data_IF_751733571159
#
_entry.id   IF_751733571159
#
_cell.length_a   1.000
_cell.length_b   1.000
_cell.length_c   1.000
_cell.angle_alpha   90.00
_cell.angle_beta   90.00
_cell.angle_gamma   90.00
#
_symmetry.space_group_name_H-M   'P 1'
#
loop_
_entity.id
_entity.type
_entity.pdbx_description
1 polymer ?
#
# COMPACT_ATOMS: atom_id res chain seq x y z
N UNK A 1 -16.06 -30.92 21.56
CA UNK A 1 -14.77 -30.87 22.70
C UNK A 1 -14.41 -30.15 23.03
N UNK A 2 -13.93 -29.97 24.78
CA UNK A 2 -13.50 -28.77 25.11
C UNK A 2 -12.04 -29.32 24.88
N UNK A 3 -10.53 -27.94 24.62
CA UNK A 3 -9.17 -28.34 24.67
C UNK A 3 -9.00 -28.46 25.85
N UNK A 4 -7.98 -29.62 25.88
CA UNK A 4 -7.28 -29.65 26.76
C UNK A 4 -6.60 -28.32 26.85
N UNK A 5 -5.39 -28.08 28.49
CA UNK A 5 -4.51 -27.54 28.29
C UNK A 5 -3.23 -27.70 27.45
N UNK A 6 -2.65 -29.01 27.43
CA UNK A 6 -2.07 -29.42 26.23
C UNK A 6 -2.16 -28.81 24.98
N UNK A 7 -3.43 -29.38 24.49
CA UNK A 7 -3.94 -28.87 23.32
C UNK A 7 -4.05 -27.30 22.97
N UNK A 8 -4.42 -26.52 24.01
CA UNK A 8 -4.13 -24.89 23.96
C UNK A 8 -2.48 -24.55 23.90
N UNK A 9 -1.75 -25.45 24.90
CA UNK A 9 -0.51 -24.93 24.53
C UNK A 9 0.59 -25.19 23.03
N UNK A 10 0.24 -26.38 22.37
CA UNK A 10 0.39 -27.03 21.10
C UNK A 10 0.59 -25.71 20.37
N UNK A 11 -1.14 -25.18 20.37
CA UNK A 11 -1.96 -24.59 19.25
C UNK A 11 -1.10 -23.23 19.09
N UNK A 12 -1.23 -22.72 20.57
CA UNK A 12 -0.30 -21.85 20.67
C UNK A 12 1.17 -21.53 20.46
N UNK A 13 2.08 -22.84 20.75
CA UNK A 13 3.53 -22.45 20.53
C UNK A 13 3.46 -22.78 18.43
N UNK A 14 2.46 -23.68 18.40
CA UNK A 14 2.72 -23.61 16.57
C UNK A 14 1.83 -22.44 16.06
N UNK A 15 1.24 -22.00 16.43
CA UNK A 15 1.30 -20.28 16.34
C UNK A 15 2.41 -19.79 15.98
N UNK A 16 2.78 -19.10 17.48
CA UNK A 16 4.30 -18.48 17.56
C UNK A 16 5.11 -18.90 16.88
N UNK A 17 5.21 -19.74 16.30
CA UNK A 17 6.30 -20.67 15.55
C UNK A 17 6.15 -19.98 13.89
N UNK A 18 4.77 -20.43 13.65
CA UNK A 18 4.55 -19.89 12.54
C UNK A 18 3.95 -18.17 12.06
N UNK A 19 4.29 -17.15 13.12
CA UNK A 19 4.67 -15.77 13.25
C UNK A 19 5.56 -15.79 13.52
N UNK A 20 6.96 -16.74 13.51
CA UNK A 20 8.45 -16.57 13.23
C UNK A 20 8.92 -16.19 14.41
N UNK A 21 8.11 -16.28 15.88
CA UNK A 21 8.93 -16.26 17.50
C UNK A 21 9.79 -17.05 17.75
N UNK A 22 11.22 -16.51 18.37
CA UNK A 22 12.25 -17.36 18.19
C UNK A 22 12.26 -18.46 19.00
N UNK A 23 12.50 -19.53 19.30
CA UNK A 23 12.06 -20.79 19.88
C UNK A 23 12.46 -20.95 21.09
N UNK A 24 13.27 -20.32 21.59
CA UNK A 24 13.42 -20.00 23.14
C UNK A 24 12.49 -19.18 24.25
N UNK A 25 12.32 -18.19 23.15
CA UNK A 25 11.20 -17.12 23.11
C UNK A 25 9.95 -18.00 23.25
N UNK A 26 9.65 -18.64 22.58
CA UNK A 26 8.30 -19.44 22.40
C UNK A 26 8.08 -20.65 23.41
N UNK A 27 9.01 -21.22 23.75
CA UNK A 27 9.14 -21.93 25.07
C UNK A 27 8.65 -21.13 26.40
N UNK A 28 9.61 -20.27 26.76
CA UNK A 28 9.40 -19.51 27.68
C UNK A 28 7.47 -18.76 27.69
N UNK A 29 7.53 -18.43 26.46
CA UNK A 29 6.16 -18.17 26.58
C UNK A 29 5.25 -19.36 26.75
N UNK A 30 5.40 -20.19 26.11
CA UNK A 30 4.41 -21.87 26.58
C UNK A 30 4.47 -22.05 27.70
N UNK A 31 5.42 -21.78 28.50
CA UNK A 31 6.08 -22.14 29.90
C UNK A 31 4.92 -21.26 30.91
N UNK A 32 4.58 -20.11 30.78
CA UNK A 32 4.09 -18.68 31.17
C UNK A 32 2.31 -19.09 31.06
N UNK A 33 2.02 -19.38 29.66
CA UNK A 33 1.12 -19.95 29.27
C UNK A 33 0.19 -21.02 30.17
N UNK A 34 0.97 -21.90 30.28
CA UNK A 34 0.81 -23.50 31.17
C UNK A 34 0.95 -22.80 32.81
N UNK A 35 1.29 -22.03 33.35
CA UNK A 35 1.08 -21.67 34.50
C UNK A 35 -0.27 -20.65 34.75
N UNK A 36 -0.30 -19.89 33.83
CA UNK A 36 -1.49 -19.09 33.98
C UNK A 36 -2.71 -19.99 33.57
N UNK A 37 -2.75 -21.15 33.08
CA UNK A 37 -3.87 -22.15 32.64
C UNK A 37 -4.20 -22.63 34.17
N UNK A 38 -3.52 -23.31 34.70
CA UNK A 38 -3.21 -23.81 35.57
C UNK A 38 -3.65 -23.53 36.83
N UNK A 39 -3.64 -21.82 36.73
CA UNK A 39 -3.51 -21.00 37.92
C UNK A 39 -5.51 -21.04 37.46
N UNK A 40 -5.96 -20.36 36.63
CA UNK A 40 -7.31 -20.51 35.79
C UNK A 40 -8.11 -22.01 35.90
N UNK A 41 -7.84 -22.81 35.97
CA UNK A 41 -7.75 -24.41 36.15
C UNK A 41 -8.59 -24.52 37.85
N UNK A 42 -6.40 -24.01 38.68
CA UNK A 42 -7.20 -23.63 40.02
C UNK A 42 -8.20 -22.57 40.81
N UNK A 43 -8.54 -21.73 40.00
CA UNK A 43 -10.01 -20.82 40.38
C UNK A 43 -11.42 -21.78 39.49
N UNK A 44 -10.84 -22.52 39.17
CA UNK A 44 -12.80 -23.19 37.85
C UNK A 44 -12.93 -22.55 37.31
N UNK A 45 -12.17 -21.54 36.69
CA UNK A 45 -12.34 -21.45 35.23
C UNK A 45 -12.16 -22.20 34.18
N UNK A 46 -12.72 -22.42 33.19
CA UNK A 46 -12.53 -23.91 31.74
C UNK A 46 -11.91 -23.04 31.22
N UNK A 47 -10.32 -23.44 30.12
CA UNK A 47 -9.62 -22.98 29.08
C UNK A 47 -10.07 -22.63 28.10
N UNK A 48 -11.47 -23.03 27.57
CA UNK A 48 -12.36 -21.84 26.53
C UNK A 48 -12.62 -20.90 27.09
N UNK A 49 -13.19 -20.37 28.69
CA UNK A 49 -13.18 -19.18 29.14
C UNK A 49 -12.08 -18.39 29.22
N UNK A 50 -11.25 -19.01 29.57
CA UNK A 50 -9.78 -18.17 29.84
C UNK A 50 -9.29 -17.47 28.71
N UNK A 51 -9.22 -18.46 27.79
CA UNK A 51 -8.79 -18.17 26.23
C UNK A 51 -9.58 -17.19 25.45
N UNK A 52 -10.41 -17.14 25.72
CA UNK A 52 -11.95 -16.30 25.04
C UNK A 52 -12.70 -17.24 23.32
N UNK A 53 -12.60 -18.39 23.56
CA UNK A 53 -12.38 -19.64 22.48
C UNK A 53 -11.87 -19.50 20.90
N UNK A 54 -10.73 -18.63 20.93
CA UNK A 54 -9.73 -18.39 20.11
C UNK A 54 -8.38 -18.73 20.10
N UNK A 55 -7.70 -19.79 20.61
CA UNK A 55 -6.46 -19.85 21.04
C UNK A 55 -5.47 -19.30 20.15
N UNK A 56 -5.79 -18.87 18.63
CA UNK A 56 -4.67 -18.55 17.62
C UNK A 56 -4.97 -17.23 17.75
N UNK A 57 -6.02 -16.53 18.33
CA UNK A 57 -6.28 -15.09 18.40
C UNK A 57 -5.28 -14.54 19.85
N UNK A 58 -5.35 -15.37 21.04
CA UNK A 58 -4.85 -15.21 21.88
C UNK A 58 -3.13 -15.71 21.87
N UNK A 59 -2.91 -16.15 20.97
CA UNK A 59 -1.53 -16.84 20.79
C UNK A 59 -0.81 -15.08 20.10
N UNK A 60 -1.58 -14.76 19.19
CA UNK A 60 -1.44 -13.43 18.73
C UNK A 60 -1.54 -12.65 19.34
N UNK A 61 -2.15 -12.15 19.89
CA UNK A 61 -2.33 -11.07 20.43
C UNK A 61 -1.38 -10.88 21.14
N UNK A 62 -1.03 -11.99 22.49
CA UNK A 62 0.28 -12.05 22.97
C UNK A 62 1.84 -11.74 22.89
N UNK A 63 1.88 -12.52 21.44
CA UNK A 63 3.19 -12.07 20.82
C UNK A 63 3.51 -10.76 20.07
N UNK A 64 1.98 -9.88 20.34
CA UNK A 64 2.09 -8.93 20.01
C UNK A 64 2.06 -7.61 20.63
N UNK A 65 1.70 -8.14 22.08
CA UNK A 65 2.07 -7.39 23.31
C UNK A 65 3.23 -7.22 23.74
N UNK A 66 4.28 -8.53 23.31
CA UNK A 66 5.74 -8.69 23.57
C UNK A 66 6.09 -8.36 22.83
N UNK A 67 5.77 -7.62 21.45
CA UNK A 67 6.34 -7.08 20.31
C UNK A 67 7.62 -8.02 20.08
N UNK A 68 7.47 -9.16 19.65
CA UNK A 68 7.69 -10.34 18.93
C UNK A 68 7.24 -10.87 17.93
N UNK A 69 6.32 -9.94 17.51
CA UNK A 69 5.89 -9.92 15.53
C UNK A 69 6.84 -9.50 14.74
N UNK A 70 7.14 -10.06 13.74
CA UNK A 70 8.01 -9.86 12.87
C UNK A 70 7.53 -8.24 12.56
N UNK A 71 8.56 -7.20 12.63
CA UNK A 71 8.68 -5.99 11.82
C UNK A 71 8.46 -5.97 10.16
N UNK A 72 8.48 -7.39 9.91
CA UNK A 72 7.51 -7.58 8.03
C UNK A 72 6.83 -7.70 8.17
N UNK A 73 5.66 -7.83 9.06
CA UNK A 73 4.40 -8.45 8.73
C UNK A 73 3.61 -6.82 8.67
N UNK A 74 4.09 -5.91 10.01
CA UNK A 74 4.13 -4.69 10.15
C UNK A 74 4.33 -3.73 8.70
N UNK A 75 5.25 -3.88 8.57
CA UNK A 75 6.24 -3.29 7.13
C UNK A 75 4.88 -3.72 5.85
N UNK A 76 4.38 -5.09 5.89
CA UNK A 76 3.88 -5.20 4.53
C UNK A 76 2.07 -4.56 4.72
N UNK A 77 1.75 -4.84 5.94
CA UNK A 77 0.57 -3.85 6.12
C UNK A 77 0.52 -2.69 5.70
N UNK A 78 1.13 -1.50 6.10
CA UNK A 78 1.12 -0.20 5.95
C UNK A 78 1.97 -0.19 4.42
N UNK A 79 2.36 -1.28 3.67
CA UNK A 79 2.68 -1.35 2.50
C UNK A 79 1.48 -1.39 1.27
N UNK A 80 0.60 -2.35 1.71
CA UNK A 80 -0.54 -2.34 1.29
C UNK A 80 -1.37 -1.50 1.16
N UNK A 81 -1.62 -1.30 2.29
CA UNK A 81 -2.36 -0.03 2.74
C UNK A 81 -1.96 1.16 2.19
N UNK A 82 -1.15 1.82 1.99
CA UNK A 82 -0.68 2.69 0.83
C UNK A 82 -0.86 2.59 -0.38
N UNK A 83 -0.59 1.15 -0.68
CA UNK A 83 -0.77 0.48 -2.21
C UNK A 83 -2.10 0.88 -3.00
N UNK A 84 -3.25 0.16 -1.14
CA UNK A 84 -4.41 0.68 -1.58
C UNK A 84 -4.95 1.64 -1.94
N UNK A 85 -4.59 2.67 -1.28
CA UNK A 85 -4.74 3.99 -1.04
C UNK A 85 -4.32 4.80 -2.43
N UNK A 86 -3.25 4.40 -2.90
CA UNK A 86 -2.99 5.17 -4.71
C UNK A 86 -3.49 4.54 -5.70
N UNK A 87 -3.89 3.29 -5.70
CA UNK A 87 -4.84 2.56 -6.89
C UNK A 87 -5.47 3.81 -7.79
N UNK A 88 -6.75 4.15 -6.93
CA UNK A 88 -7.32 5.10 -7.82
C UNK A 88 -6.80 6.57 -8.28
N UNK A 89 -6.00 6.78 -7.68
CA UNK A 89 -5.32 8.38 -7.90
C UNK A 89 -4.26 7.93 -9.38
N UNK A 90 -3.84 6.75 -9.15
CA UNK A 90 -2.62 5.94 -10.54
C UNK A 90 -3.66 5.73 -11.61
N UNK A 91 -5.01 5.29 -11.53
CA UNK A 91 -5.87 4.71 -12.50
C UNK A 91 -6.06 6.01 -13.27
N UNK A 92 -6.92 7.17 -12.28
CA UNK A 92 -6.93 8.64 -12.62
C UNK A 92 -5.89 9.35 -13.89
N UNK A 93 -4.52 8.93 -13.51
CA UNK A 93 -3.51 9.73 -13.40
C UNK A 93 -3.52 9.63 -15.12
N UNK A 94 -3.55 8.06 -15.17
CA UNK A 94 -3.29 7.53 -16.01
C UNK A 94 -4.49 7.23 -17.41
N UNK A 95 -5.38 7.37 -16.99
CA UNK A 95 -6.78 8.04 -17.74
C UNK A 95 -6.56 9.31 -18.40
N UNK A 96 -6.51 10.28 -17.59
CA UNK A 96 -5.82 11.60 -18.16
C UNK A 96 -4.51 11.77 -19.18
N UNK A 97 -3.34 10.76 -18.62
CA UNK A 97 -2.39 10.65 -19.93
C UNK A 97 -3.08 9.97 -21.08
N UNK A 98 -4.07 9.47 -20.94
CA UNK A 98 -4.55 9.02 -22.37
C UNK A 98 -5.37 9.68 -22.39
N UNK A 99 -6.55 10.11 -22.29
CA UNK A 99 -7.14 11.45 -23.01
C UNK A 99 -6.15 12.58 -23.67
N UNK A 100 -5.23 12.86 -22.74
CA UNK A 100 -4.61 14.26 -23.48
C UNK A 100 -3.87 13.35 -24.62
N UNK A 101 -3.48 12.17 -24.75
CA UNK A 101 -2.10 11.47 -25.47
C UNK A 101 -3.28 10.84 -26.95
N UNK A 102 -4.21 10.79 -26.35
CA UNK A 102 -4.91 10.03 -28.02
C UNK A 102 -5.65 11.25 -28.72
N UNK A 103 -5.74 12.56 -28.09
CA UNK A 103 -5.90 13.81 -29.39
C UNK A 103 -7.43 13.52 -28.93
N UNK A 104 -8.22 12.76 -28.18
CA UNK A 104 -9.62 12.39 -27.79
C UNK A 104 -10.42 13.85 -27.38
N UNK A 105 -9.48 14.75 -27.43
CA UNK A 105 -10.73 16.16 -27.31
C UNK A 105 -9.60 17.31 -27.69
N UNK A 106 -8.86 16.97 -28.87
CA UNK A 106 -8.54 17.94 -29.88
C UNK A 106 -9.76 18.18 -30.95
N UNK A 107 -10.21 18.87 -31.15
CA UNK A 107 -11.08 19.57 -32.12
C UNK A 107 -10.39 19.59 -33.89
N UNK A 108 -8.96 19.95 -33.34
CA UNK A 108 -8.34 20.01 -34.96
C UNK A 108 -8.72 18.89 -36.01
N UNK A 109 -9.66 18.95 -36.75
CA UNK A 109 -9.85 18.01 -37.87
C UNK A 109 -9.01 18.87 -38.86
N UNK A 110 -8.02 18.16 -39.56
CA UNK A 110 -7.79 18.34 -41.12
C UNK A 110 -8.65 17.92 -41.79
N UNK A 111 -9.48 19.06 -42.83
CA UNK A 111 -10.58 18.88 -43.32
C UNK A 111 -9.84 19.73 -44.40
N UNK A 112 -9.96 18.36 -45.40
CA UNK A 112 -9.41 18.59 -46.97
C UNK A 112 -10.71 19.46 -47.39
N UNK A 113 -10.62 20.74 -48.04
CA UNK A 113 -11.72 21.23 -48.90
C UNK A 113 -10.78 21.17 -50.32
N UNK A 114 -11.22 20.69 -51.26
CA UNK A 114 -11.27 20.99 -52.37
C UNK A 114 -11.89 22.38 -52.85
N UNK A 115 -11.53 23.38 -53.51
CA UNK A 115 -12.02 24.59 -53.81
C UNK A 115 -12.27 23.79 -55.51
N UNK A 116 -13.21 25.03 -55.63
CA UNK A 116 -14.24 24.81 -57.33
C UNK A 116 -13.51 24.66 -57.99
N UNK A 117 -12.24 25.18 -58.02
CA UNK A 117 -10.82 25.28 -58.88
C UNK A 117 -10.16 23.81 -59.09
N UNK A 118 -10.25 22.96 -58.18
CA UNK A 118 -9.74 21.57 -58.15
C UNK A 118 -8.62 21.87 -57.26
N UNK A 119 -8.59 23.04 -56.56
CA UNK A 119 -6.72 23.17 -55.55
C UNK A 119 -7.40 22.66 -54.20
N UNK A 120 -6.56 21.62 -53.93
CA UNK A 120 -6.44 21.46 -52.46
C UNK A 120 -6.00 22.25 -51.66
N UNK A 121 -6.87 23.17 -50.91
CA UNK A 121 -6.72 24.25 -49.74
C UNK A 121 -6.33 23.39 -48.36
N UNK A 122 -5.22 22.86 -47.83
CA UNK A 122 -5.11 22.67 -46.68
C UNK A 122 -5.27 23.58 -45.44
N UNK A 123 -6.29 23.77 -44.89
CA UNK A 123 -6.74 25.00 -44.16
C UNK A 123 -6.53 24.07 -42.53
N UNK A 124 -5.46 23.92 -42.10
CA UNK A 124 -5.11 23.96 -40.45
C UNK A 124 -5.54 24.80 -39.52
N UNK A 125 -6.69 24.24 -39.03
CA UNK A 125 -7.28 24.90 -38.20
C UNK A 125 -7.02 24.93 -36.84
N UNK A 126 -6.11 25.00 -35.95
CA UNK A 126 -5.08 24.99 -34.96
C UNK A 126 -6.27 25.35 -33.84
N UNK A 127 -7.18 24.74 -33.04
CA UNK A 127 -7.28 25.33 -32.00
C UNK A 127 -6.51 24.64 -30.98
N UNK A 128 -6.90 25.75 -29.36
CA UNK A 128 -5.28 25.27 -28.64
C UNK A 128 -6.49 23.94 -28.15
N UNK A 129 -5.38 23.12 -28.02
CA UNK A 129 -5.54 21.71 -26.93
C UNK A 129 -6.83 21.38 -25.85
N UNK A 130 -7.69 21.95 -25.61
CA UNK A 130 -8.62 21.03 -24.13
C UNK A 130 -7.68 20.24 -23.16
N UNK A 131 -6.38 19.54 -24.04
CA UNK A 131 -6.17 18.19 -23.44
C UNK A 131 -5.18 18.78 -22.24
N UNK A 132 -4.42 19.66 -23.02
CA UNK A 132 -3.35 20.39 -21.77
C UNK A 132 -3.50 20.64 -20.69
N UNK A 133 -4.42 21.92 -20.71
CA UNK A 133 -4.99 22.49 -19.51
C UNK A 133 -5.78 21.12 -18.58
N UNK A 134 -6.05 20.49 -19.15
CA UNK A 134 -6.75 19.35 -18.25
C UNK A 134 -6.13 18.33 -17.58
N UNK A 135 -4.89 18.28 -18.52
CA UNK A 135 -3.64 17.25 -17.89
C UNK A 135 -2.95 18.08 -16.42
N UNK A 136 -2.82 19.63 -16.47
CA UNK A 136 -1.88 20.43 -15.82
C UNK A 136 -3.13 20.82 -14.52
N UNK A 137 -4.08 20.40 -14.52
CA UNK A 137 -5.25 20.15 -13.51
C UNK A 137 -5.72 19.16 -12.57
N UNK A 138 -5.49 17.95 -13.48
CA UNK A 138 -5.60 16.62 -13.58
C UNK A 138 -4.95 15.61 -12.22
N UNK A 139 -3.40 15.92 -13.03
CA UNK A 139 -2.67 15.71 -11.91
C UNK A 139 -2.41 16.36 -10.97
N UNK A 140 -2.23 17.61 -10.51
CA UNK A 140 -2.12 17.82 -9.43
C UNK A 140 -3.37 17.18 -8.36
N UNK A 141 -4.68 17.58 -8.85
CA UNK A 141 -5.58 16.78 -8.04
C UNK A 141 -5.54 15.36 -7.54
N UNK A 142 -4.70 14.70 -8.93
CA UNK A 142 -4.21 13.41 -8.56
C UNK A 142 -3.54 13.02 -7.32
N UNK A 143 -2.76 13.95 -7.66
CA UNK A 143 -1.79 14.13 -6.26
C UNK A 143 -2.21 14.34 -4.89
N UNK A 144 -2.89 15.46 -5.09
CA UNK A 144 -3.66 15.62 -3.69
C UNK A 144 -4.86 14.21 -3.49
N UNK A 145 -5.45 13.71 -4.14
CA UNK A 145 -6.38 12.76 -3.63
C UNK A 145 -5.36 11.52 -3.17
N UNK A 146 -4.45 10.86 -4.07
CA UNK A 146 -3.32 9.88 -3.59
C UNK A 146 -2.71 10.58 -1.98
N UNK A 147 -2.50 11.82 -1.62
CA UNK A 147 -2.05 12.07 -0.28
C UNK A 147 -3.10 11.89 0.47
N UNK A 148 -4.44 12.43 -0.06
CA UNK A 148 -5.52 12.19 1.59
C UNK A 148 -5.60 10.71 1.45
N UNK A 149 -6.03 9.71 0.31
CA UNK A 149 -5.84 8.19 0.30
C UNK A 149 -5.59 7.28 0.84
N UNK A 150 -4.26 7.54 0.69
CA UNK A 150 -2.79 6.87 0.80
C UNK A 150 -2.94 7.22 2.85
N UNK A 151 -3.19 8.36 3.32
CA UNK A 151 -3.04 8.45 4.70
C UNK A 151 -4.30 8.10 5.62
N UNK A 152 -5.67 8.22 4.92
CA UNK A 152 -6.85 7.36 5.46
C UNK A 152 -6.77 6.25 5.38
N UNK A 153 -6.11 5.35 4.36
CA UNK A 153 -6.26 4.09 4.09
C UNK A 153 -4.90 3.50 5.24
N UNK A 154 -3.94 4.13 5.38
CA UNK A 154 -2.73 3.68 6.22
C UNK A 154 -3.16 3.67 7.93
N UNK A 155 -3.64 5.02 8.05
CA UNK A 155 -4.87 5.63 9.58
C UNK A 155 -5.78 4.05 9.74
N UNK A 156 -6.86 3.74 9.09
CA UNK A 156 -7.38 2.98 9.08
C UNK A 156 -7.21 1.91 9.71
N UNK A 157 -6.03 1.52 8.80
CA UNK A 157 -5.18 -0.11 9.12
C UNK A 157 -4.87 -0.06 10.62
N UNK A 158 -3.61 0.95 10.90
CA UNK A 158 -3.38 1.47 11.75
C UNK A 158 -4.14 1.35 13.50
N UNK A 159 -5.32 1.86 13.27
CA UNK A 159 -6.30 2.17 14.23
C UNK A 159 -6.77 0.75 14.30
N UNK A 160 -7.17 -0.22 13.60
CA UNK A 160 -7.45 -1.69 13.59
C UNK A 160 -6.36 -1.95 14.25
N UNK A 161 -5.58 -1.99 14.11
CA UNK A 161 -4.43 -2.84 15.26
C UNK A 161 -3.96 -2.26 16.43
N UNK A 162 -4.43 -1.45 17.10
CA UNK A 162 -3.87 -0.34 18.09
C UNK A 162 -2.85 -0.35 18.44
N UNK A 163 -1.93 0.03 17.19
CA UNK A 163 -0.53 0.38 17.51
C UNK A 163 -0.40 1.35 18.23
N UNK A 164 0.81 1.28 19.75
CA UNK A 164 0.74 2.17 20.00
C UNK A 164 1.59 3.71 19.57
N UNK A 165 2.37 3.28 18.14
CA UNK A 165 2.57 4.19 17.67
C UNK A 165 2.07 4.75 16.48
N UNK A 166 0.71 4.97 16.47
CA UNK A 166 0.22 5.25 14.73
C UNK A 166 0.13 6.79 14.75
N UNK A 167 0.32 7.57 15.84
CA UNK A 167 0.23 8.98 15.25
C UNK A 167 2.28 9.64 14.98
N UNK A 168 2.93 8.93 15.42
CA UNK A 168 4.60 8.68 14.93
C UNK A 168 4.75 8.18 13.93
N UNK A 169 3.91 7.30 13.38
CA UNK A 169 4.30 6.87 12.49
C UNK A 169 3.36 7.81 10.50
N UNK A 170 2.35 7.77 11.30
CA UNK A 170 1.01 8.88 10.19
C UNK A 170 1.93 10.40 10.07
N UNK A 171 2.36 10.81 11.63
CA UNK A 171 3.50 12.00 11.31
C UNK A 171 4.84 12.02 9.97
N UNK A 172 5.67 11.18 10.27
CA UNK A 172 6.66 10.76 9.58
C UNK A 172 6.00 10.46 8.10
N UNK A 173 5.12 9.83 7.85
CA UNK A 173 4.00 9.24 6.82
C UNK A 173 3.94 10.54 6.04
N UNK A 174 3.49 11.57 6.76
CA UNK A 174 2.62 12.82 6.28
C UNK A 174 3.78 13.64 5.88
N UNK A 175 4.80 14.05 6.24
CA UNK A 175 6.18 14.63 6.18
C UNK A 175 7.26 14.00 4.64
N UNK A 176 6.62 12.64 4.58
CA UNK A 176 7.27 11.95 3.76
C UNK A 176 6.78 11.32 2.03
N UNK A 177 5.38 11.67 2.68
CA UNK A 177 4.51 11.60 1.38
C UNK A 177 4.46 12.42 0.14
N UNK A 178 4.73 13.63 -0.11
CA UNK A 178 5.10 14.46 -1.02
C UNK A 178 6.37 14.24 -1.86
N UNK A 179 7.35 14.03 -0.91
CA UNK A 179 8.67 12.91 -1.33
C UNK A 179 8.57 12.02 -2.63
N UNK A 180 7.53 10.87 -1.46
CA UNK A 180 7.04 9.45 -2.36
C UNK A 180 6.45 9.75 -3.63
N UNK A 181 5.74 10.67 -3.60
CA UNK A 181 4.65 11.16 -4.92
C UNK A 181 4.99 12.04 -6.15
N UNK A 182 6.44 12.54 -5.64
CA UNK A 182 7.00 13.15 -6.59
C UNK A 182 7.82 12.04 -7.50
N UNK A 183 8.63 11.57 -5.83
CA UNK A 183 9.37 10.01 -7.05
C UNK A 183 8.58 9.11 -7.70
N UNK A 184 7.39 8.95 -7.27
CA UNK A 184 5.99 7.99 -8.56
C UNK A 184 5.94 8.71 -9.47
N UNK A 185 5.73 9.76 -9.48
CA UNK A 185 5.38 10.24 -10.49
C UNK A 185 6.46 10.54 -11.57
N UNK A 186 7.84 10.93 -11.26
CA UNK A 186 9.16 10.87 -11.91
C UNK A 186 8.96 9.50 -12.54
N UNK A 187 9.09 8.56 -12.04
CA UNK A 187 8.90 7.17 -12.12
C UNK A 187 7.84 6.82 -13.49
N UNK A 188 6.47 7.43 -12.93
CA UNK A 188 5.50 7.19 -14.10
C UNK A 188 6.12 7.52 -15.55
N UNK A 189 6.55 8.57 -15.23
CA UNK A 189 7.00 9.75 -16.40
C UNK A 189 8.52 9.13 -17.22
N UNK A 190 9.45 8.31 -16.36
CA UNK A 190 10.36 7.54 -17.05
C UNK A 190 9.72 6.39 -17.82
N UNK A 191 9.13 5.56 -16.65
CA UNK A 191 8.78 4.71 -17.84
C UNK A 191 7.63 4.85 -19.09
N UNK A 192 7.41 6.15 -19.15
CA UNK A 192 6.50 6.48 -20.13
C UNK A 192 7.52 6.59 -20.83
N UNK A 193 8.39 7.54 -21.36
CA UNK A 193 9.57 7.89 -22.40
C UNK A 193 10.43 6.43 -22.45
N UNK A 194 10.74 5.92 -21.63
CA UNK A 194 11.45 3.97 -21.82
C UNK A 194 10.60 3.66 -22.89
N UNK A 195 9.66 3.67 -22.75
CA UNK A 195 8.39 2.89 -23.78
C UNK A 195 7.93 3.38 -24.87
N UNK A 196 8.09 5.00 -24.66
CA UNK A 196 7.99 5.39 -26.80
C UNK A 196 9.41 5.12 -26.92
N UNK A 197 10.54 5.15 -26.22
CA UNK A 197 11.84 5.08 -27.23
C UNK A 197 12.03 3.40 -27.10
N UNK A 198 11.21 2.88 -26.82
CA UNK A 198 12.00 1.16 -27.11
C UNK A 198 11.10 0.15 -27.78
N UNK A 199 9.55 0.70 -27.38
CA UNK A 199 8.57 0.08 -27.77
C UNK A 199 7.70 0.03 -29.04
N UNK A 200 7.75 1.51 -29.11
CA UNK A 200 7.28 2.50 -30.37
C UNK A 200 5.77 2.27 -30.49
N UNK A 201 5.29 1.79 -31.36
CA UNK A 201 3.58 2.06 -31.64
C UNK A 201 2.95 0.87 -30.37
N UNK A 202 3.70 0.05 -30.07
CA UNK A 202 2.64 -0.68 -28.66
C UNK A 202 3.45 -0.56 -27.52
N UNK A 203 3.81 0.90 -27.22
CA UNK A 203 4.05 1.72 -26.18
C UNK A 203 2.40 1.13 -25.30
N UNK A 204 1.59 1.38 -25.69
CA UNK A 204 0.12 1.26 -24.55
C UNK A 204 -0.05 0.28 -24.46
N UNK A 205 0.33 -1.01 -24.57
CA UNK A 205 -0.03 -2.12 -24.22
C UNK A 205 0.64 -2.69 -23.10
N UNK A 206 2.14 -1.53 -23.16
CA UNK A 206 3.34 -1.57 -21.92
C UNK A 206 3.13 -0.66 -21.30
N UNK A 207 3.20 0.78 -21.35
CA UNK A 207 3.02 1.69 -20.24
C UNK A 207 2.03 2.02 -19.54
N UNK A 208 0.10 1.42 -19.83
CA UNK A 208 -0.78 1.10 -19.43
C UNK A 208 -0.45 0.16 -18.16
N UNK A 209 -0.37 -0.87 -18.16
CA UNK A 209 -0.04 -1.45 -17.17
C UNK A 209 1.31 -1.34 -16.49
N UNK A 210 2.22 -0.95 -16.62
CA UNK A 210 3.58 -0.84 -16.00
C UNK A 210 3.84 0.92 -15.23
N UNK A 211 3.24 1.57 -15.94
CA UNK A 211 3.49 2.92 -15.01
C UNK A 211 2.55 3.01 -13.66
N UNK A 212 1.15 2.73 -13.47
CA UNK A 212 0.36 2.51 -12.65
C UNK A 212 1.43 1.44 -11.50
N UNK A 213 1.72 0.56 -12.28
CA UNK A 213 1.74 -0.86 -11.28
C UNK A 213 3.74 -0.12 -10.33
N UNK A 214 4.39 0.49 -11.26
CA UNK A 214 5.86 1.31 -10.95
C UNK A 214 4.88 2.64 -9.63
N UNK A 215 4.53 3.33 -10.32
CA UNK A 215 3.47 4.56 -9.28
C UNK A 215 3.48 3.83 -7.29
N UNK A 216 2.82 2.79 -7.71
CA UNK A 216 1.98 1.79 -6.53
C UNK A 216 3.17 0.85 -6.12
N UNK A 217 3.69 0.38 -6.27
CA UNK A 217 4.93 -0.05 -6.03
C UNK A 217 6.06 0.84 -5.26
N UNK A 218 6.34 2.03 -5.94
CA UNK A 218 6.95 2.93 -5.12
C UNK A 218 6.33 3.94 -3.82
N UNK A 219 5.04 3.83 -3.87
CA UNK A 219 4.23 4.20 -2.94
C UNK A 219 4.16 3.80 -1.41
N UNK A 220 4.12 2.13 -2.17
CA UNK A 220 4.10 1.48 -0.92
C UNK A 220 6.00 0.79 -0.37
N UNK A 221 7.00 0.74 -1.34
CA UNK A 221 7.78 1.02 -0.87
C UNK A 221 8.64 1.70 -0.05
N UNK A 222 8.13 3.35 -0.61
CA UNK A 222 8.04 4.32 0.67
C UNK A 222 7.57 4.31 1.67
N UNK A 223 5.82 3.96 1.75
CA UNK A 223 6.10 3.86 3.15
C UNK A 223 6.60 2.62 4.02
N UNK A 224 6.63 1.72 3.67
CA UNK A 224 7.64 0.40 4.10
C UNK A 224 9.01 1.26 5.02
N UNK A 225 9.88 1.60 4.10
CA UNK A 225 10.67 2.49 4.28
C UNK A 225 10.65 3.59 5.34
N UNK A 226 9.44 4.32 5.37
CA UNK A 226 8.74 5.25 6.75
C UNK A 226 8.41 4.43 7.93
N UNK A 227 7.84 3.67 7.80
CA UNK A 227 7.69 2.46 9.16
C UNK A 227 8.93 1.90 9.62
N UNK A 228 9.81 1.73 8.69
CA UNK A 228 11.15 0.82 9.09
C UNK A 228 11.84 1.91 9.96
N UNK A 229 11.94 3.04 9.39
CA UNK A 229 12.85 4.07 10.10
C UNK A 229 12.23 4.56 11.73
N UNK A 230 10.80 4.44 11.48
CA UNK A 230 10.19 5.41 13.04
C UNK A 230 9.85 3.87 14.21
N UNK A 231 10.11 2.47 13.72
CA UNK A 231 10.38 1.11 14.40
C UNK A 231 11.56 1.16 14.46
N UNK A 232 12.46 1.61 15.30
CA UNK A 232 14.16 0.81 15.52
C UNK A 232 14.36 -0.56 16.44
N UNK A 233 14.51 -1.32 15.43
CA UNK A 233 14.75 -2.90 16.33
C UNK A 233 15.11 -3.29 17.50
N UNK A 234 14.42 -3.82 18.24
CA UNK A 234 14.57 -3.85 19.55
C UNK A 234 16.11 -4.45 20.25
N UNK A 235 16.75 -4.63 19.30
CA UNK A 235 17.96 -5.42 19.59
C UNK A 235 18.90 -4.39 19.31
N UNK A 236 18.73 -3.06 19.35
CA UNK A 236 19.97 -2.27 19.37
C UNK A 236 20.57 -1.81 21.06
N UNK A 237 19.77 -2.55 22.01
CA UNK A 237 19.94 -2.39 23.38
C UNK A 237 20.44 -3.53 24.05
N UNK A 238 21.43 -4.18 23.80
CA UNK A 238 22.14 -4.86 24.61
C UNK A 238 23.81 -4.45 24.54
#
# INVERSE_FOLDING_TARGET
MTPTVDDAIHTATETWRRLGVERATADEMAEELAADLAAASADGRSVADYMGGDVEALATSWADERGLLPVRRHLKETAVAAAQGAVLPALAALAFWFVNWSHLLDPSGESLQTTVDGQVLREVRRFPNPGVPLMWVGLPLCALAAFFLIRRAVRGTLQHHHAPVVEATVQALTKALPVILVAAAVLGVAIGYFGDYVIGTYQLFFTAPMAPAGMIGAVAAGAAWVRHRTCPPVTATS
#
